data_IF_414606992836
#
_entry.id   IF_414606992836
#
_cell.length_a   1.000
_cell.length_b   1.000
_cell.length_c   1.000
_cell.angle_alpha   90.00
_cell.angle_beta   90.00
_cell.angle_gamma   90.00
#
_symmetry.space_group_name_H-M   'P 1'
#
loop_
_entity.id
_entity.type
_entity.pdbx_description
1 polymer ?
#
# COMPACT_ATOMS: atom_id res chain seq x y z
N UNK A 1 -14.44 15.68 21.41
CA UNK A 1 -12.78 15.88 21.85
C UNK A 1 -12.10 17.08 21.48
N UNK A 2 -12.02 17.27 20.00
CA UNK A 2 -10.99 18.32 19.53
C UNK A 2 -11.55 19.45 20.25
N UNK A 3 -12.81 19.82 19.99
CA UNK A 3 -13.44 20.97 20.69
C UNK A 3 -13.29 21.03 22.33
N UNK A 4 -13.36 20.34 23.01
CA UNK A 4 -12.85 20.29 24.06
C UNK A 4 -11.16 20.24 24.41
N UNK A 5 -10.67 19.87 23.74
CA UNK A 5 -9.14 19.99 23.71
C UNK A 5 -8.70 21.29 23.24
N UNK A 6 -9.46 21.95 22.18
CA UNK A 6 -9.39 23.66 21.32
C UNK A 6 -9.28 24.54 22.66
N UNK A 7 -10.66 24.39 23.28
CA UNK A 7 -11.18 25.47 24.27
C UNK A 7 -9.96 25.03 25.79
N UNK A 8 -9.85 24.39 26.40
CA UNK A 8 -8.34 23.91 27.38
C UNK A 8 -7.58 24.72 27.06
N UNK A 9 -6.65 24.17 25.94
CA UNK A 9 -5.37 24.78 25.26
C UNK A 9 -5.93 26.37 24.95
N UNK A 10 -6.84 27.13 24.70
CA UNK A 10 -6.75 28.42 24.75
C UNK A 10 -6.48 28.96 26.19
N UNK A 11 -7.31 28.04 27.18
CA UNK A 11 -6.69 29.08 28.55
C UNK A 11 -5.41 29.38 28.70
N UNK A 12 -4.09 28.38 27.75
CA UNK A 12 -3.22 28.23 28.14
C UNK A 12 -2.23 29.71 27.06
N UNK A 13 -3.37 30.12 25.72
CA UNK A 13 -2.84 30.71 25.04
C UNK A 13 -2.35 32.03 24.97
N UNK A 14 -0.99 32.38 24.96
CA UNK A 14 -0.79 33.63 25.22
C UNK A 14 -1.64 34.94 24.07
N UNK A 15 -1.86 36.15 24.40
CA UNK A 15 -2.34 36.95 23.46
C UNK A 15 -2.16 37.02 22.40
N UNK A 16 -2.88 36.61 21.09
CA UNK A 16 -2.28 36.77 19.78
C UNK A 16 -2.59 35.00 19.69
N UNK A 17 -1.99 34.24 19.88
CA UNK A 17 -2.36 32.77 19.60
C UNK A 17 -3.13 31.98 19.72
N UNK A 18 -4.02 31.93 18.56
CA UNK A 18 -4.92 30.58 18.25
C UNK A 18 -4.34 29.29 18.35
N UNK A 19 -4.62 28.35 19.06
CA UNK A 19 -4.36 27.34 18.68
C UNK A 19 -4.98 26.31 17.84
N UNK A 20 -4.22 25.60 16.78
CA UNK A 20 -5.07 24.50 15.99
C UNK A 20 -4.47 23.24 15.88
N UNK A 21 -5.60 22.86 16.01
CA UNK A 21 -5.42 21.17 15.60
C UNK A 21 -6.03 20.62 14.41
N UNK A 22 -5.26 20.16 14.23
CA UNK A 22 -4.68 19.81 12.64
C UNK A 22 -4.67 18.27 12.80
N UNK A 23 -5.61 17.31 11.89
CA UNK A 23 -5.77 16.28 12.15
C UNK A 23 -4.41 15.48 10.85
N UNK A 24 -3.61 14.33 10.98
CA UNK A 24 -2.68 14.05 10.75
C UNK A 24 -3.07 12.86 9.24
N UNK A 25 -2.41 13.48 8.61
CA UNK A 25 -2.69 12.67 6.81
C UNK A 25 -1.62 11.98 6.98
N UNK A 26 -2.40 10.37 6.98
CA UNK A 26 -1.24 9.17 7.08
C UNK A 26 -1.25 8.68 5.62
N UNK A 27 0.24 8.14 5.39
CA UNK A 27 0.78 7.34 3.92
C UNK A 27 0.93 5.95 4.85
N UNK A 28 -0.09 5.02 4.25
CA UNK A 28 0.22 3.90 5.28
C UNK A 28 1.22 2.96 4.32
N UNK A 29 2.44 2.20 4.44
CA UNK A 29 2.69 1.21 4.25
C UNK A 29 1.81 0.10 3.90
N UNK A 30 1.48 -0.51 3.40
CA UNK A 30 1.52 -2.24 3.25
C UNK A 30 2.35 -3.16 2.97
N UNK A 31 2.51 -4.36 3.59
CA UNK A 31 4.08 -5.34 3.22
C UNK A 31 3.40 -6.37 2.74
N UNK A 32 3.83 -7.04 0.98
CA UNK A 32 3.43 -8.76 1.29
C UNK A 32 5.08 -9.22 1.22
N UNK A 33 5.13 -10.28 2.05
CA UNK A 33 6.04 -11.01 2.25
C UNK A 33 6.28 -12.45 2.71
N UNK A 34 7.00 -12.98 1.52
CA UNK A 34 7.41 -14.67 1.53
C UNK A 34 8.31 -14.99 2.29
N UNK A 35 8.19 -15.50 3.11
CA UNK A 35 9.31 -16.16 4.59
C UNK A 35 9.12 -16.96 4.37
N UNK A 36 10.36 -17.59 3.38
CA UNK A 36 10.80 -19.00 3.81
C UNK A 36 12.17 -19.85 4.73
N UNK A 37 11.85 -21.19 5.50
CA UNK A 37 12.02 -21.09 6.38
C UNK A 37 12.81 -22.60 6.60
N UNK A 38 13.86 -22.91 7.22
CA UNK A 38 14.36 -24.63 7.56
C UNK A 38 13.31 -25.11 8.27
N UNK A 39 12.85 -25.97 7.69
CA UNK A 39 11.90 -26.68 9.15
C UNK A 39 12.96 -28.03 9.98
N UNK A 40 14.08 -28.26 9.37
CA UNK A 40 14.94 -28.92 10.46
C UNK A 40 15.45 -27.88 11.65
N UNK A 41 15.52 -26.62 11.56
CA UNK A 41 15.35 -25.48 12.65
C UNK A 41 14.63 -25.05 13.54
N UNK A 42 13.14 -25.29 12.86
CA UNK A 42 12.13 -24.70 13.37
C UNK A 42 11.09 -25.83 12.86
N UNK A 43 10.12 -26.67 14.29
CA UNK A 43 9.56 -27.32 12.97
C UNK A 43 8.41 -27.19 13.39
N UNK A 44 7.66 -26.06 13.67
CA UNK A 44 6.74 -25.27 13.71
C UNK A 44 6.28 -23.68 12.66
N UNK A 45 5.85 -24.11 11.60
CA UNK A 45 5.23 -22.71 10.91
C UNK A 45 5.05 -21.38 11.94
N UNK A 46 3.90 -21.94 12.98
CA UNK A 46 3.29 -20.96 13.67
C UNK A 46 3.97 -20.60 14.26
N UNK A 47 5.59 -21.38 15.28
CA UNK A 47 6.18 -20.33 16.22
C UNK A 47 7.26 -19.48 14.98
N UNK A 48 7.52 -19.72 13.65
CA UNK A 48 8.54 -18.46 13.11
C UNK A 48 7.29 -17.54 12.88
N UNK A 49 5.90 -17.65 12.43
CA UNK A 49 4.90 -16.75 11.94
C UNK A 49 5.00 -15.60 12.81
N UNK A 50 4.93 -16.52 14.11
CA UNK A 50 4.58 -15.73 15.53
C UNK A 50 5.50 -14.42 15.94
N UNK A 51 6.69 -14.69 15.96
CA UNK A 51 7.91 -14.19 16.06
C UNK A 51 8.37 -13.35 15.10
N UNK A 52 8.21 -13.39 13.93
CA UNK A 52 8.16 -12.65 12.80
C UNK A 52 7.24 -11.04 13.12
N UNK A 53 5.92 -12.02 13.25
CA UNK A 53 4.71 -10.80 13.87
C UNK A 53 5.05 -10.33 14.63
N UNK A 54 5.49 -10.73 15.95
CA UNK A 54 5.52 -9.77 17.12
C UNK A 54 7.14 -8.73 16.60
N UNK A 55 7.92 -9.07 15.37
CA UNK A 55 9.14 -7.83 15.66
C UNK A 55 8.94 -7.49 14.59
N UNK A 56 8.25 -7.70 13.66
CA UNK A 56 7.28 -6.41 12.75
C UNK A 56 6.48 -5.66 13.50
N UNK A 57 5.75 -5.74 14.48
CA UNK A 57 4.92 -4.91 15.36
C UNK A 57 6.10 -4.20 16.08
N UNK A 58 6.61 -4.15 16.80
CA UNK A 58 7.86 -3.93 17.46
C UNK A 58 8.56 -2.51 16.68
N UNK A 59 9.06 -2.95 15.02
CA UNK A 59 9.28 -1.89 14.53
C UNK A 59 8.26 -0.87 14.34
N UNK A 60 6.50 -1.43 13.69
CA UNK A 60 5.92 -0.52 12.90
C UNK A 60 6.07 0.39 14.24
N UNK A 61 5.93 -0.21 15.26
CA UNK A 61 5.49 0.89 16.38
C UNK A 61 7.18 2.00 17.27
N UNK A 62 8.07 1.72 16.77
CA UNK A 62 9.24 2.22 16.81
C UNK A 62 9.57 3.87 16.86
N UNK A 63 10.25 4.77 17.18
CA UNK A 63 10.94 5.94 16.89
C UNK A 63 11.27 6.31 15.46
N UNK A 64 11.58 4.76 15.18
CA UNK A 64 12.21 5.74 13.90
C UNK A 64 10.95 5.86 12.60
N UNK A 65 10.00 4.95 12.84
CA UNK A 65 8.61 5.22 11.69
C UNK A 65 7.98 6.12 12.22
N UNK A 66 7.36 5.73 13.75
CA UNK A 66 6.77 6.66 14.44
C UNK A 66 6.76 8.21 14.78
N UNK A 67 7.28 8.76 13.70
CA UNK A 67 7.75 10.10 13.84
C UNK A 67 7.09 10.71 12.38
N UNK A 68 7.23 12.66 12.32
CA UNK A 68 7.33 13.61 11.17
C UNK A 68 8.48 13.16 10.36
N UNK A 69 8.59 12.98 9.10
CA UNK A 69 9.58 12.70 8.11
C UNK A 69 9.94 10.97 8.49
N UNK A 70 9.40 10.48 8.75
CA UNK A 70 9.91 8.94 9.12
C UNK A 70 10.78 8.79 7.75
N UNK A 71 11.24 7.57 7.35
CA UNK A 71 12.39 6.82 6.47
C UNK A 71 11.70 5.24 6.50
N UNK A 72 10.40 5.01 6.18
CA UNK A 72 10.66 3.37 5.71
C UNK A 72 12.22 3.04 5.11
N UNK A 73 13.40 2.24 5.27
CA UNK A 73 14.41 1.76 4.37
C UNK A 73 14.16 0.16 4.59
N UNK A 74 13.88 -0.22 3.56
CA UNK A 74 13.16 -1.46 2.53
C UNK A 74 14.46 -2.69 3.11
N UNK A 75 15.71 -2.35 2.96
CA UNK A 75 16.59 -3.27 3.72
C UNK A 75 16.87 -3.69 5.14
N UNK A 76 16.87 -2.25 5.65
CA UNK A 76 16.37 -2.62 6.71
C UNK A 76 15.31 -3.52 7.06
N UNK A 77 13.91 -3.40 6.90
CA UNK A 77 12.30 -4.35 7.13
C UNK A 77 12.94 -5.82 6.86
N UNK A 78 14.15 -5.80 5.86
CA UNK A 78 14.54 -7.16 5.29
C UNK A 78 15.65 -8.16 6.20
N UNK A 79 16.17 -6.86 7.10
CA UNK A 79 16.78 -7.82 8.02
C UNK A 79 16.43 -7.75 8.82
N UNK A 80 14.91 -6.83 9.41
CA UNK A 80 14.36 -7.33 10.67
C UNK A 80 13.74 -8.90 10.43
N UNK A 81 13.20 -9.08 9.68
CA UNK A 81 12.59 -9.89 8.82
C UNK A 81 13.44 -11.35 8.69
N UNK A 82 14.79 -11.31 8.53
CA UNK A 82 16.00 -12.67 8.36
C UNK A 82 16.59 -12.58 9.77
N UNK A 83 16.45 -11.40 10.67
CA UNK A 83 17.25 -11.73 12.57
C UNK A 83 15.96 -12.07 13.30
N UNK A 84 14.96 -12.26 12.51
CA UNK A 84 13.49 -12.70 13.44
C UNK A 84 13.46 -13.85 13.58
N UNK A 85 14.01 -15.11 13.04
CA UNK A 85 14.32 -16.66 13.52
C UNK A 85 15.47 -17.13 13.28
N UNK A 86 16.01 -17.85 13.62
CA UNK A 86 17.49 -18.83 12.82
C UNK A 86 17.05 -19.51 11.77
N UNK A 87 15.71 -20.24 11.73
CA UNK A 87 15.04 -20.82 10.79
C UNK A 87 15.19 -20.16 9.28
N UNK A 88 15.24 -19.17 9.31
CA UNK A 88 15.00 -18.33 8.21
C UNK A 88 16.00 -18.28 7.34
N UNK A 89 15.78 -18.63 6.12
CA UNK A 89 16.82 -18.52 5.07
C UNK A 89 16.81 -17.58 3.92
N UNK A 90 15.37 -16.89 3.84
CA UNK A 90 14.95 -15.73 2.70
C UNK A 90 14.13 -15.40 3.19
N UNK A 91 13.68 -14.06 2.83
CA UNK A 91 12.30 -13.41 2.39
C UNK A 91 12.01 -12.62 0.81
N UNK A 92 11.18 -12.69 0.07
CA UNK A 92 10.93 -12.08 -0.71
C UNK A 92 9.87 -10.86 -0.54
N UNK A 93 10.06 -9.63 -0.32
CA UNK A 93 9.11 -8.93 0.30
C UNK A 93 8.54 -7.54 -0.64
N UNK A 94 7.69 -7.54 -0.93
CA UNK A 94 6.89 -6.02 -1.70
C UNK A 94 6.50 -4.66 -0.98
N UNK A 95 6.08 -3.81 -1.48
CA UNK A 95 5.82 -2.77 -0.67
C UNK A 95 5.01 -2.32 -1.12
N UNK A 96 3.83 -1.48 -0.82
CA UNK A 96 3.01 -0.94 -1.25
C UNK A 96 2.35 0.35 -0.75
N UNK A 97 1.82 1.64 -1.00
CA UNK A 97 1.77 2.76 -0.34
C UNK A 97 0.30 2.76 -0.53
N UNK A 98 -0.96 3.25 0.55
CA UNK A 98 -2.05 3.42 0.18
C UNK A 98 -2.31 5.23 1.26
N UNK A 99 -3.23 5.51 0.71
CA UNK A 99 -3.52 6.87 1.07
C UNK A 99 -5.49 6.75 1.27
N UNK A 100 -6.08 6.66 2.38
CA UNK A 100 -7.45 6.79 2.19
C UNK A 100 -7.88 8.26 2.19
N UNK A 101 -8.87 8.48 1.04
CA UNK A 101 -9.49 9.37 1.03
C UNK A 101 -10.73 9.57 1.26
N UNK A 102 -11.25 10.17 2.14
CA UNK A 102 -12.81 10.54 2.38
C UNK A 102 -13.46 10.83 1.09
N UNK A 103 -14.27 10.28 0.85
CA UNK A 103 -15.56 10.85 -0.09
C UNK A 103 -16.34 11.58 -0.03
N UNK A 104 -16.51 12.61 -0.38
CA UNK A 104 -17.68 13.61 -0.79
C UNK A 104 -18.67 12.74 -1.27
N UNK A 105 -19.55 12.25 -0.67
CA UNK A 105 -21.11 11.06 -1.04
C UNK A 105 -22.18 12.35 -1.86
N UNK A 106 -22.56 11.98 -2.80
CA UNK A 106 -23.50 12.89 -3.71
C UNK A 106 -23.51 14.01 -4.20
N UNK A 107 -21.91 14.60 -4.35
CA UNK A 107 -21.41 15.81 -4.58
C UNK A 107 -20.68 15.66 -5.69
N UNK A 108 -20.54 16.70 -6.77
CA UNK A 108 -19.21 16.43 -7.74
C UNK A 108 -18.15 17.36 -6.76
N UNK A 109 -17.32 16.17 -6.92
CA UNK A 109 -16.11 16.85 -5.90
C UNK A 109 -14.71 16.51 -6.56
N UNK A 110 -13.47 17.10 -6.76
CA UNK A 110 -12.17 17.26 -7.16
C UNK A 110 -11.22 16.16 -6.52
N UNK A 111 -10.47 15.66 -6.23
CA UNK A 111 -9.85 14.65 -5.44
C UNK A 111 -8.37 15.18 -6.19
N UNK A 112 -7.41 15.61 -4.99
CA UNK A 112 -5.98 15.34 -5.08
C UNK A 112 -5.50 14.78 -4.03
N UNK A 113 -4.86 13.72 -4.51
CA UNK A 113 -4.10 12.70 -3.64
C UNK A 113 -2.85 12.48 -3.75
N UNK A 114 -1.56 12.99 -2.56
CA UNK A 114 -0.33 13.08 -2.48
C UNK A 114 0.02 12.18 -2.18
N UNK A 115 1.10 11.28 -2.54
CA UNK A 115 2.06 10.25 -1.74
C UNK A 115 3.14 10.62 -1.17
N UNK A 116 3.92 12.11 -2.07
CA UNK A 116 5.16 12.40 -1.99
C UNK A 116 6.12 11.35 -2.71
N UNK A 117 6.10 10.24 -2.81
CA UNK A 117 7.08 9.45 -3.45
C UNK A 117 6.75 8.84 -4.85
N UNK A 118 7.88 8.78 -5.45
CA UNK A 118 7.70 8.15 -6.90
C UNK A 118 6.68 7.39 -7.19
N UNK A 119 6.05 7.41 -8.18
CA UNK A 119 5.41 5.73 -8.38
C UNK A 119 6.06 5.07 -9.07
N UNK A 120 5.65 3.51 -9.21
CA UNK A 120 5.87 2.57 -10.61
C UNK A 120 5.80 2.66 -11.72
N UNK A 121 6.32 2.77 -12.50
CA UNK A 121 5.83 2.57 -14.24
C UNK A 121 5.56 1.58 -14.34
N UNK A 122 4.25 0.69 -14.49
CA UNK A 122 3.87 -0.44 -15.40
C UNK A 122 4.20 0.10 -16.47
N UNK A 123 4.91 -1.11 -17.55
CA UNK A 123 5.01 -1.49 -18.69
C UNK A 123 3.56 -1.99 -19.19
N UNK A 124 3.50 -1.57 -20.96
CA UNK A 124 2.81 -1.42 -21.72
C UNK A 124 0.76 -1.59 -21.24
N UNK A 125 1.01 -2.57 -20.19
CA UNK A 125 -0.27 -3.30 -20.38
C UNK A 125 -0.71 -3.13 -18.97
N UNK A 126 -0.05 -3.00 -18.27
CA UNK A 126 -0.13 -3.07 -16.50
C UNK A 126 -0.85 -1.57 -16.61
N UNK A 127 -1.05 -1.60 -14.83
CA UNK A 127 -1.64 -0.18 -14.12
C UNK A 127 -0.82 -0.33 -12.93
N UNK A 128 -0.44 0.64 -12.28
CA UNK A 128 0.25 0.45 -11.05
C UNK A 128 -1.17 1.20 -9.84
N UNK A 129 -1.81 1.76 -10.18
CA UNK A 129 -2.99 2.37 -9.50
C UNK A 129 -4.03 1.61 -9.42
N UNK A 130 -4.38 1.56 -7.68
CA UNK A 130 -5.92 0.24 -7.44
C UNK A 130 -6.44 1.31 -6.36
N UNK A 131 -7.83 0.78 -6.58
CA UNK A 131 -8.46 1.35 -5.09
C UNK A 131 -9.56 0.75 -4.98
N UNK A 132 -9.93 0.38 -3.66
CA UNK A 132 -10.88 0.01 -3.08
C UNK A 132 -12.37 0.20 -4.27
N UNK A 133 -13.57 -0.29 -4.28
CA UNK A 133 -14.43 -0.67 -4.81
C UNK A 133 -15.60 0.77 -4.42
N UNK A 134 -16.16 1.33 -5.38
CA UNK A 134 -16.88 2.60 -5.26
C UNK A 134 -17.73 3.25 -6.20
N UNK A 135 -18.94 3.34 -6.15
CA UNK A 135 -20.27 3.72 -7.15
C UNK A 135 -20.42 5.33 -7.44
N UNK A 136 -20.39 5.55 -8.62
CA UNK A 136 -19.94 6.66 -9.47
C UNK A 136 -21.51 7.18 -9.89
N UNK A 137 -21.77 8.34 -10.23
CA UNK A 137 -23.22 8.44 -10.60
C UNK A 137 -23.35 8.40 -12.02
N UNK A 138 -23.89 7.46 -12.48
CA UNK A 138 -24.50 6.84 -13.96
C UNK A 138 -23.34 5.22 -14.11
N UNK A 139 -23.43 5.37 -13.28
CA UNK A 139 -22.58 3.38 -13.13
C UNK A 139 -23.23 2.68 -12.45
N UNK A 140 -24.16 1.50 -12.68
CA UNK A 140 -24.83 0.67 -11.42
C UNK A 140 -23.30 0.13 -10.67
N UNK A 141 -22.71 -0.43 -11.67
CA UNK A 141 -21.59 -1.58 -11.11
C UNK A 141 -20.67 -0.85 -9.86
N UNK A 142 -19.84 -1.74 -9.26
CA UNK A 142 -18.72 -1.13 -8.16
C UNK A 142 -17.74 -0.50 -9.53
N UNK A 143 -16.86 0.14 -9.42
CA UNK A 143 -16.07 1.01 -10.05
C UNK A 143 -14.66 1.24 -9.18
N UNK A 144 -13.63 0.64 -10.18
CA UNK A 144 -12.38 0.72 -9.28
C UNK A 144 -11.73 2.20 -10.67
N UNK A 145 -10.19 2.24 -9.99
CA UNK A 145 -9.28 3.32 -10.33
C UNK A 145 -8.48 2.58 -10.89
N UNK A 146 -7.35 2.54 -12.22
CA UNK A 146 -6.66 2.18 -12.60
C UNK A 146 -5.59 2.96 -13.28
N UNK A 147 -5.00 3.51 -13.86
CA UNK A 147 -4.01 4.54 -14.55
C UNK A 147 -3.10 3.54 -15.73
N UNK A 148 -2.96 4.54 -16.68
CA UNK A 148 -2.02 4.26 -18.31
C UNK A 148 -1.28 5.36 -18.43
N UNK A 149 -0.15 4.94 -18.22
CA UNK A 149 1.40 6.00 -18.84
C UNK A 149 1.06 6.22 -20.32
N UNK A 150 0.98 7.63 -20.03
CA UNK A 150 1.75 8.54 -21.25
C UNK A 150 2.88 8.11 -21.88
N UNK A 151 2.93 8.29 -22.97
CA UNK A 151 4.64 8.10 -23.78
C UNK A 151 5.64 8.98 -23.19
N UNK A 152 5.72 9.83 -22.81
CA UNK A 152 6.76 9.88 -21.85
C UNK A 152 7.06 9.97 -20.85
N UNK A 153 6.04 8.43 -20.16
CA UNK A 153 6.06 7.94 -18.80
C UNK A 153 6.49 9.21 -17.69
N UNK A 154 6.70 10.49 -17.56
CA UNK A 154 6.15 10.67 -16.29
C UNK A 154 4.86 11.21 -15.55
N UNK A 155 3.53 11.18 -17.05
CA UNK A 155 2.22 10.96 -16.78
C UNK A 155 2.03 10.45 -17.40
N UNK A 156 0.44 9.91 -16.75
CA UNK A 156 -0.81 9.25 -17.25
C UNK A 156 -2.05 10.00 -17.13
N UNK A 157 -2.94 9.30 -17.72
CA UNK A 157 -4.26 9.40 -17.37
C UNK A 157 -5.13 8.26 -16.64
N UNK A 158 -5.79 8.35 -15.92
CA UNK A 158 -6.96 7.75 -15.29
C UNK A 158 -7.78 7.03 -15.73
N UNK A 159 -8.46 6.06 -15.56
CA UNK A 159 -9.59 5.47 -16.01
C UNK A 159 -10.40 4.26 -14.78
N UNK A 160 -11.42 4.49 -15.17
CA UNK A 160 -12.31 4.02 -14.11
C UNK A 160 -13.00 2.40 -14.97
N UNK A 161 -12.82 1.04 -14.03
CA UNK A 161 -13.22 0.01 -14.41
C UNK A 161 -13.99 -0.77 -13.34
N UNK A 162 -14.47 -1.78 -14.34
CA UNK A 162 -15.47 -2.63 -13.24
C UNK A 162 -14.75 -4.02 -13.37
N UNK A 163 -15.18 -4.88 -12.49
CA UNK A 163 -14.43 -6.21 -12.59
C UNK A 163 -16.31 -7.17 -12.71
N UNK A 164 -15.98 -8.54 -13.44
CA UNK A 164 -16.83 -9.15 -13.52
C UNK A 164 -17.13 -9.67 -12.11
N UNK A 165 -16.16 -9.85 -11.75
CA UNK A 165 -15.84 -10.95 -10.39
C UNK A 165 -14.92 -10.43 -9.98
N UNK A 166 -14.68 -10.57 -8.40
CA UNK A 166 -13.62 -9.69 -7.82
C UNK A 166 -12.18 -10.16 -8.07
N UNK A 167 -12.34 -11.87 -8.29
CA UNK A 167 -11.42 -12.31 -8.49
C UNK A 167 -11.09 -12.36 -9.97
N UNK A 168 -11.75 -11.81 -11.02
CA UNK A 168 -11.32 -11.37 -12.61
C UNK A 168 -10.34 -10.61 -12.60
N UNK A 169 -8.99 -11.24 -13.22
CA UNK A 169 -7.78 -10.36 -13.35
C UNK A 169 -8.06 -9.46 -15.08
N UNK A 170 -9.46 -9.34 -15.00
CA UNK A 170 -9.73 -9.05 -16.95
C UNK A 170 -10.74 -7.52 -16.72
N UNK A 171 -10.33 -6.20 -16.07
CA UNK A 171 -10.56 -4.85 -15.82
C UNK A 171 -11.04 -4.93 -17.28
N UNK A 172 -12.66 -4.45 -17.38
CA UNK A 172 -13.43 -3.45 -18.49
C UNK A 172 -13.27 -1.71 -18.32
N UNK A 173 -12.73 -1.54 -19.02
CA UNK A 173 -13.05 -0.09 -18.63
C UNK A 173 -14.37 0.39 -19.27
N UNK A 174 -15.32 1.28 -18.11
CA UNK A 174 -16.23 1.99 -18.28
C UNK A 174 -16.06 3.16 -18.57
N UNK A 175 -15.05 4.25 -17.97
CA UNK A 175 -14.72 5.55 -18.05
C UNK A 175 -13.14 5.86 -18.38
N UNK A 176 -13.13 6.27 -19.31
CA UNK A 176 -11.81 6.67 -19.64
C UNK A 176 -11.58 8.76 -19.29
N UNK A 177 -9.83 8.81 -18.99
CA UNK A 177 -9.68 10.33 -18.86
C UNK A 177 -10.59 10.72 -17.75
N UNK A 178 -10.64 10.08 -16.39
CA UNK A 178 -11.05 10.28 -15.37
C UNK A 178 -10.27 11.52 -14.22
N UNK A 179 -9.41 11.63 -15.08
CA UNK A 179 -7.86 12.11 -14.09
C UNK A 179 -6.46 11.79 -14.59
N UNK A 180 -5.69 12.45 -13.73
CA UNK A 180 -4.34 12.74 -14.00
C UNK A 180 -3.17 12.19 -13.19
N UNK A 181 -2.15 11.31 -13.30
CA UNK A 181 -1.12 10.99 -12.59
C UNK A 181 0.30 11.66 -13.25
N UNK A 182 0.82 11.78 -12.17
CA UNK A 182 2.40 12.38 -12.33
C UNK A 182 3.32 11.29 -11.56
N UNK A 183 3.86 10.95 -12.21
CA UNK A 183 4.37 9.88 -11.39
C UNK A 183 5.47 9.89 -10.81
N UNK A 184 6.12 11.10 -11.17
CA UNK A 184 7.61 11.76 -10.56
C UNK A 184 7.07 12.19 -9.10
N UNK A 185 6.20 13.23 -9.08
CA UNK A 185 5.60 13.86 -7.74
C UNK A 185 4.76 12.58 -7.01
N UNK A 186 4.56 11.60 -7.70
CA UNK A 186 3.74 11.06 -6.67
C UNK A 186 1.81 11.68 -6.50
N UNK A 187 1.45 12.31 -7.59
CA UNK A 187 0.18 12.85 -7.44
C UNK A 187 -0.56 12.34 -8.02
N UNK A 188 -1.82 12.28 -7.90
CA UNK A 188 -2.89 11.73 -8.54
C UNK A 188 -4.31 12.76 -8.66
N UNK A 189 -4.48 13.39 -9.45
CA UNK A 189 -5.64 14.13 -9.14
C UNK A 189 -6.91 13.62 -10.48
N UNK A 190 -8.14 13.20 -9.42
CA UNK A 190 -9.30 12.74 -10.16
C UNK A 190 -9.97 14.31 -10.51
N UNK A 191 -10.30 14.55 -11.86
CA UNK A 191 -11.47 15.27 -12.26
C UNK A 191 -12.92 14.93 -11.44
N UNK A 192 -13.55 16.56 -11.29
CA UNK A 192 -14.51 16.27 -10.33
C UNK A 192 -15.54 15.13 -11.12
N UNK A 193 -15.95 14.42 -9.66
CA UNK A 193 -16.60 13.00 -9.80
C UNK A 193 -17.55 12.86 -8.56
N UNK A 194 -18.88 12.46 -9.37
CA UNK A 194 -19.68 12.26 -8.04
C UNK A 194 -19.69 10.66 -7.40
N UNK A 195 -19.21 10.30 -6.61
CA UNK A 195 -19.45 9.30 -5.29
C UNK A 195 -20.57 8.81 -4.77
N UNK A 196 -21.40 7.72 -5.06
CA UNK A 196 -22.40 7.33 -4.42
C UNK A 196 -22.33 6.84 -2.89
N UNK A 197 -21.69 5.94 -3.46
CA UNK A 197 -21.19 5.01 -2.00
C UNK A 197 -19.61 5.00 -2.08
N UNK A 198 -18.96 3.95 -1.45
CA UNK A 198 -17.85 3.89 -1.06
C UNK A 198 -18.35 2.02 -0.12
N UNK A 199 -17.24 1.43 -0.86
CA UNK A 199 -17.22 -0.35 0.22
C UNK A 199 -16.37 -0.21 1.70
N UNK A 200 -15.66 0.99 1.70
CA UNK A 200 -14.92 0.92 3.00
C UNK A 200 -15.45 2.19 3.86
N UNK A 201 -15.63 2.01 5.08
CA UNK A 201 -16.22 2.80 6.09
C UNK A 201 -15.05 2.72 7.39
N UNK A 202 -14.48 3.90 7.60
CA UNK A 202 -13.40 3.97 8.39
C UNK A 202 -14.27 5.12 9.51
N UNK A 203 -14.29 5.14 10.54
CA UNK A 203 -14.72 6.08 12.02
C UNK A 203 -16.19 6.28 11.17
N UNK A 204 -16.92 5.57 10.63
CA UNK A 204 -18.33 6.27 10.45
C UNK A 204 -18.02 6.89 8.76
N UNK A 205 -17.18 7.29 8.35
CA UNK A 205 -16.59 8.11 7.22
C UNK A 205 -17.09 7.39 5.75
N UNK A 206 -17.47 7.29 5.00
CA UNK A 206 -16.79 6.73 4.14
C UNK A 206 -15.50 7.20 2.98
N UNK A 207 -14.98 5.72 2.82
CA UNK A 207 -13.39 6.38 1.92
C UNK A 207 -13.05 5.13 1.45
N UNK A 208 -12.07 6.26 0.02
CA UNK A 208 -11.57 5.21 -1.10
C UNK A 208 -9.95 5.15 -0.94
N UNK A 209 -9.87 3.63 -0.84
CA UNK A 209 -8.77 3.06 0.00
C UNK A 209 -7.62 3.93 -1.64
N UNK A 210 -6.72 4.22 -1.66
CA UNK A 210 -5.83 4.24 -2.93
C UNK A 210 -4.53 3.70 -2.88
N UNK A 211 -4.24 2.72 -3.81
CA UNK A 211 -3.32 2.06 -3.49
C UNK A 211 -1.84 2.01 -4.42
N UNK A 212 -0.50 2.37 -4.54
CA UNK A 212 0.05 2.75 -5.29
C UNK A 212 1.48 1.99 -4.74
N UNK A 213 2.41 1.19 -5.73
CA UNK A 213 3.36 0.38 -5.90
C UNK A 213 4.30 1.73 -6.11
N UNK A 214 5.69 1.95 -4.90
CA UNK A 214 6.45 3.01 -5.41
C UNK A 214 7.55 2.67 -6.08
N UNK A 215 7.94 3.79 -6.92
CA UNK A 215 9.45 3.17 -7.37
C UNK A 215 10.56 2.95 -6.86
N UNK A 216 10.54 2.98 -6.01
CA UNK A 216 11.77 2.70 -4.67
C UNK A 216 10.90 1.60 -3.50
N UNK A 217 11.78 0.86 -3.14
CA UNK A 217 11.12 -0.28 -2.05
C UNK A 217 11.45 1.05 -0.65
N UNK A 218 12.18 1.87 -0.61
CA UNK A 218 12.39 2.86 0.03
C UNK A 218 11.19 4.13 0.00
N UNK A 219 10.51 4.10 1.44
CA UNK A 219 9.35 5.27 1.28
C UNK A 219 9.55 6.06 1.99
N UNK A 220 9.41 7.19 2.16
CA UNK A 220 9.82 8.69 2.94
C UNK A 220 7.99 9.07 3.43
N UNK A 221 8.25 9.70 4.26
CA UNK A 221 7.12 10.48 4.91
C UNK A 221 7.39 12.08 4.41
N UNK A 222 6.46 12.86 3.62
CA UNK A 222 6.74 14.25 3.90
C UNK A 222 6.67 14.70 5.31
N UNK A 223 6.67 16.02 5.49
CA UNK A 223 6.34 17.08 6.50
C UNK A 223 5.01 17.02 7.24
N UNK A 224 4.11 17.11 5.91
CA UNK A 224 2.71 16.71 6.39
C UNK A 224 2.07 15.52 6.10
N UNK A 225 3.06 14.34 6.03
CA UNK A 225 2.34 12.97 6.04
C UNK A 225 2.76 12.19 6.96
N UNK A 226 2.09 11.54 7.69
CA UNK A 226 2.78 11.21 8.67
C UNK A 226 2.82 9.34 8.32
N UNK A 227 4.13 8.47 8.50
CA UNK A 227 4.34 7.28 7.59
C UNK A 227 3.92 6.57 8.87
N UNK A 228 3.00 5.48 7.85
CA UNK A 228 2.76 4.21 9.64
C UNK A 228 2.84 2.81 8.27
N UNK A 229 3.15 2.26 9.21
CA UNK A 229 3.43 0.87 8.29
C UNK A 229 2.07 -0.08 9.15
N UNK A 230 1.44 -0.51 8.05
CA UNK A 230 -0.40 -0.63 8.56
C UNK A 230 0.00 -2.55 8.35
N UNK A 231 0.49 -3.36 9.63
CA UNK A 231 1.01 -4.30 9.71
C UNK A 231 -0.60 -5.18 9.79
N UNK A 232 -1.82 -4.64 10.11
CA UNK A 232 -3.22 -5.45 9.60
C UNK A 232 -3.66 -5.34 8.72
N UNK A 233 -3.16 -4.78 7.96
CA UNK A 233 -3.42 -4.63 5.75
C UNK A 233 -2.20 -5.43 4.96
N UNK A 234 -1.34 -5.94 6.05
CA UNK A 234 -0.15 -6.34 5.54
C UNK A 234 -0.24 -8.21 5.56
N UNK A 235 0.39 -8.91 4.47
CA UNK A 235 0.40 -9.94 4.25
C UNK A 235 2.03 -11.02 4.52
N UNK A 236 2.12 -11.63 5.50
CA UNK A 236 3.13 -12.29 6.09
C UNK A 236 3.11 -13.73 5.81
N UNK A 237 3.33 -14.68 4.78
CA UNK A 237 3.33 -15.91 4.29
C UNK A 237 4.78 -16.62 4.62
N UNK A 238 4.36 -17.76 5.80
CA UNK A 238 5.47 -18.09 6.09
C UNK A 238 5.67 -19.52 4.89
N UNK A 239 6.40 -20.22 4.54
CA UNK A 239 6.70 -20.68 3.44
C UNK A 239 7.70 -21.75 4.02
N UNK A 240 7.43 -23.25 3.26
CA UNK A 240 8.70 -24.20 3.91
C UNK A 240 10.09 -24.14 2.72
N UNK A 241 10.94 -23.91 3.10
CA UNK A 241 12.40 -23.91 2.21
C UNK A 241 12.45 -25.14 2.05
N UNK A 242 11.96 -26.24 1.16
CA UNK A 242 12.38 -27.72 0.08
C UNK A 242 13.78 -27.52 0.00
N UNK A 243 14.91 -27.03 0.12
CA UNK A 243 15.68 -27.06 -0.90
C UNK A 243 16.91 -27.05 0.71
N UNK A 244 16.43 -25.86 1.51
CA UNK A 244 17.28 -25.67 2.99
C UNK A 244 17.02 -26.98 4.00
N UNK A 245 15.62 -27.51 3.94
CA UNK A 245 15.00 -28.28 4.37
C UNK A 245 15.39 -29.78 4.18
N UNK A 246 16.09 -30.16 2.81
CA UNK A 246 16.21 -31.41 2.47
C UNK A 246 15.08 -31.64 1.81
N UNK A 247 13.94 -31.92 1.92
CA UNK A 247 12.77 -32.12 1.21
C UNK A 247 12.28 -32.39 -0.33
N UNK A 248 13.39 -31.85 -1.09
CA UNK A 248 13.61 -31.86 -2.44
C UNK A 248 14.15 -33.16 -2.74
N UNK A 249 13.29 -33.85 -3.57
CA UNK A 249 14.03 -35.42 -4.14
C UNK A 249 14.93 -35.39 -5.19
N UNK A 250 14.99 -34.33 -5.81
CA UNK A 250 15.80 -34.12 -6.82
C UNK A 250 17.25 -33.54 -6.74
N UNK A 251 18.02 -34.28 -5.57
CA UNK A 251 19.24 -33.54 -5.53
C UNK A 251 19.93 -33.55 -7.10
N UNK A 252 19.05 -33.58 -7.96
CA UNK A 252 20.28 -34.04 -9.23
C UNK A 252 19.36 -32.83 -10.06
N UNK A 253 18.06 -32.38 -10.19
CA UNK A 253 17.60 -31.74 -10.81
C UNK A 253 16.42 -30.84 -9.96
N UNK A 254 17.11 -29.24 -9.99
CA UNK A 254 16.27 -28.07 -9.17
C UNK A 254 15.48 -27.55 -10.40
N UNK A 255 14.43 -27.52 -9.99
CA UNK A 255 13.65 -26.78 -10.57
C UNK A 255 13.81 -25.06 -10.42
N UNK A 256 14.22 -24.40 -10.84
CA UNK A 256 14.22 -22.69 -10.59
C UNK A 256 13.25 -22.68 -10.88
N UNK A 257 12.13 -22.11 -9.57
CA UNK A 257 11.67 -21.46 -9.82
C UNK A 257 11.64 -19.91 -9.60
N UNK A 258 11.59 -19.26 -10.82
CA UNK A 258 11.54 -17.96 -10.93
C UNK A 258 10.79 -17.48 -9.62
N UNK A 259 11.51 -16.01 -9.04
CA UNK A 259 10.77 -15.35 -8.03
C UNK A 259 9.92 -14.61 -8.66
N UNK A 260 9.88 -14.31 -10.11
CA UNK A 260 9.43 -13.65 -10.75
C UNK A 260 8.19 -14.06 -11.69
N UNK A 261 6.84 -13.62 -11.35
CA UNK A 261 5.52 -14.15 -12.14
C UNK A 261 5.34 -13.45 -13.13
N UNK A 262 5.82 -14.37 -14.25
CA UNK A 262 5.63 -14.00 -15.72
C UNK A 262 3.95 -13.91 -15.98
N UNK A 263 3.53 -13.04 -15.93
CA UNK A 263 1.66 -12.64 -16.27
C UNK A 263 2.14 -12.10 -17.57
N UNK A 264 1.72 -12.91 -18.60
CA UNK A 264 1.49 -12.35 -19.72
C UNK A 264 2.66 -11.17 -20.28
N UNK A 265 3.70 -11.64 -19.89
CA UNK A 265 4.95 -11.29 -20.37
C UNK A 265 5.41 -10.17 -20.00
N UNK A 266 4.79 -9.87 -18.86
CA UNK A 266 4.85 -8.56 -17.94
C UNK A 266 5.29 -9.38 -16.51
N UNK A 267 6.58 -8.43 -16.18
CA UNK A 267 7.46 -8.47 -14.88
C UNK A 267 6.66 -8.18 -13.62
N UNK A 268 5.79 -8.85 -12.96
CA UNK A 268 5.14 -8.34 -11.89
C UNK A 268 6.66 -8.72 -11.02
N UNK A 269 6.54 -7.02 -10.45
CA UNK A 269 7.46 -6.94 -9.48
C UNK A 269 6.85 -7.94 -8.40
N UNK A 270 7.57 -8.77 -7.63
CA UNK A 270 7.03 -9.41 -6.24
C UNK A 270 7.10 -8.69 -5.38
#
# INVERSE_FOLDING_TARGET
IKENIKRDLKKYAVAGIVPEILDLKYLYLEVTSNIYYNTNQAPSVSEVATVVQSNIESYADSSELNKYGARFKYSKFLKIVDDSHEAITSNITSVAMRRDVRAALNTLAEYQIGFGNQFHIARMSGYNIRSSAFRVAGITQNVYIGDIPNTNRENGSLFLFTLDNPASRNPTIVRRNVGRIDYIKGIITLNPINIQSTQKVIDGQSVIQVVATPQSNDVIGLQDLYLQLDVNSSVFEVITDSIASGLDPSASSYTVSSSYNYNRGLLVKP
#
